data_IF_030717306957
#
_entry.id   IF_030717306957
#
_cell.length_a   1.000
_cell.length_b   1.000
_cell.length_c   1.000
_cell.angle_alpha   90.00
_cell.angle_beta   90.00
_cell.angle_gamma   90.00
#
_symmetry.space_group_name_H-M   'P 1'
#
loop_
_entity.id
_entity.type
_entity.pdbx_description
1 polymer ?
#
# COMPACT_ATOMS: atom_id res chain seq x y z
N UNK A 1 4.02 2.56 29.89
CA UNK A 1 2.54 1.81 29.49
C UNK A 1 2.23 0.88 30.67
N UNK A 2 1.19 0.46 30.93
CA UNK A 2 0.53 -0.71 31.85
C UNK A 2 0.81 -1.87 30.57
N UNK A 3 0.84 -3.32 31.55
CA UNK A 3 1.08 -4.78 31.23
C UNK A 3 -0.07 -4.91 29.80
N UNK A 4 -1.26 -4.41 30.23
CA UNK A 4 -2.68 -4.49 29.66
C UNK A 4 -2.78 -3.45 28.30
N UNK A 5 -2.63 -2.16 28.70
CA UNK A 5 -2.57 -1.15 27.30
C UNK A 5 -1.30 -1.38 26.47
N UNK A 6 -0.22 -2.40 26.57
CA UNK A 6 1.08 -3.07 25.71
C UNK A 6 0.62 -3.98 24.90
N UNK A 7 -0.66 -4.67 25.80
CA UNK A 7 -1.04 -5.75 25.04
C UNK A 7 -2.15 -5.50 23.96
N UNK A 8 -2.68 -4.64 24.63
CA UNK A 8 -3.85 -4.07 23.44
C UNK A 8 -3.31 -3.43 22.37
N UNK A 9 -2.24 -2.87 22.45
CA UNK A 9 -1.36 -1.87 21.44
C UNK A 9 -0.97 -2.99 20.52
N UNK A 10 -0.07 -3.97 20.77
CA UNK A 10 0.25 -5.33 20.21
C UNK A 10 -0.81 -5.93 19.66
N UNK A 11 -1.63 -6.53 19.79
CA UNK A 11 -2.80 -7.11 18.97
C UNK A 11 -3.20 -6.39 18.54
N UNK A 12 -3.42 -5.03 18.24
CA UNK A 12 -4.52 -3.98 17.47
C UNK A 12 -3.09 -3.90 16.29
N UNK A 13 -1.56 -3.39 16.56
CA UNK A 13 -1.01 -3.44 15.50
C UNK A 13 -0.51 -4.92 14.70
N UNK A 14 -0.45 -6.05 14.86
CA UNK A 14 -0.63 -7.80 15.03
C UNK A 14 -2.20 -7.40 13.31
N UNK A 15 -3.11 -6.88 14.36
CA UNK A 15 -4.63 -7.23 13.13
C UNK A 15 -4.14 -6.29 12.21
N UNK A 16 -3.43 -5.26 12.36
CA UNK A 16 -3.51 -4.28 11.04
C UNK A 16 -2.46 -4.97 10.11
N UNK A 17 -1.38 -5.44 10.34
CA UNK A 17 -0.34 -6.13 9.96
C UNK A 17 -1.15 -7.23 8.80
N UNK A 18 -1.88 -8.20 9.72
CA UNK A 18 -2.37 -9.30 9.25
C UNK A 18 -3.46 -9.08 7.99
N UNK A 19 -4.33 -7.87 8.17
CA UNK A 19 -5.52 -7.44 6.95
C UNK A 19 -4.78 -6.91 6.11
N UNK A 20 -3.92 -6.00 6.29
CA UNK A 20 -3.35 -5.30 5.40
C UNK A 20 -2.14 -5.70 3.99
N UNK A 21 -1.42 -6.94 4.94
CA UNK A 21 -0.63 -7.60 4.23
C UNK A 21 -1.67 -8.89 3.23
N UNK A 22 -2.52 -8.93 3.69
CA UNK A 22 -3.71 -9.53 3.02
C UNK A 22 -3.60 -8.39 1.94
N UNK A 23 -4.35 -7.63 1.81
CA UNK A 23 -4.17 -6.48 0.86
C UNK A 23 -2.80 -5.89 -0.13
N UNK A 24 -2.25 -6.85 0.40
CA UNK A 24 -0.81 -5.68 -0.14
C UNK A 24 -0.17 -4.55 0.23
N UNK A 25 -0.79 -3.59 0.86
CA UNK A 25 -0.96 -2.85 1.36
C UNK A 25 0.15 -2.28 2.12
N UNK A 26 0.73 -3.29 3.00
CA UNK A 26 1.94 -2.69 4.39
C UNK A 26 1.26 -2.41 5.75
N UNK A 27 0.24 -1.84 5.32
CA UNK A 27 -0.16 -1.31 6.90
C UNK A 27 0.03 0.57 7.43
N UNK A 28 0.66 0.36 6.12
CA UNK A 28 0.93 2.10 6.84
C UNK A 28 -0.39 3.01 7.07
N UNK A 29 -0.79 3.15 6.64
CA UNK A 29 -2.10 4.03 7.13
C UNK A 29 -2.61 3.61 8.46
N UNK A 30 -2.58 2.95 8.86
CA UNK A 30 -2.79 2.82 10.50
C UNK A 30 -2.17 2.68 11.23
N UNK A 31 -1.03 1.98 10.92
CA UNK A 31 0.18 1.98 11.63
C UNK A 31 0.55 3.77 13.13
N UNK A 32 0.40 4.51 12.16
CA UNK A 32 0.65 6.29 12.93
C UNK A 32 -0.26 6.22 13.69
N UNK A 33 -1.77 6.44 12.77
CA UNK A 33 -2.33 6.84 13.76
C UNK A 33 -2.76 5.93 14.94
N UNK A 34 -2.75 4.27 14.56
CA UNK A 34 -2.79 3.81 16.15
C UNK A 34 -1.66 4.16 17.14
N UNK A 35 -0.82 4.10 17.15
CA UNK A 35 0.60 4.63 17.99
C UNK A 35 0.58 6.01 18.24
N UNK A 36 -0.21 7.17 17.71
CA UNK A 36 -0.71 8.22 18.37
C UNK A 36 -1.53 8.18 19.25
N UNK A 37 -2.64 7.20 19.24
CA UNK A 37 -3.74 6.69 20.18
C UNK A 37 -2.98 6.17 21.18
N UNK A 38 -2.27 5.38 20.96
CA UNK A 38 -1.49 4.90 22.35
C UNK A 38 -0.47 5.67 22.88
N UNK A 39 -0.08 6.98 22.60
CA UNK A 39 0.67 8.31 23.16
C UNK A 39 1.82 8.71 22.43
N UNK A 40 2.49 7.81 21.42
CA UNK A 40 3.22 7.91 21.04
C UNK A 40 3.34 8.81 20.23
N UNK A 41 5.09 9.96 20.25
CA UNK A 41 5.11 10.94 19.61
C UNK A 41 5.10 10.82 17.81
N UNK A 42 4.53 12.12 17.63
CA UNK A 42 4.25 11.95 15.84
C UNK A 42 5.36 11.47 15.23
N UNK A 43 6.53 12.01 15.34
CA UNK A 43 7.61 11.49 14.28
C UNK A 43 8.20 10.55 14.37
N UNK A 44 8.36 10.29 15.58
CA UNK A 44 8.09 8.77 16.66
C UNK A 44 7.43 7.56 15.80
N UNK A 45 6.48 8.08 15.82
CA UNK A 45 5.13 6.98 15.57
C UNK A 45 5.44 6.73 13.17
N UNK A 46 5.96 7.84 13.24
CA UNK A 46 5.78 8.44 11.87
C UNK A 46 7.53 7.11 11.55
N UNK A 47 7.95 7.29 11.73
CA UNK A 47 9.76 6.73 11.74
C UNK A 47 9.28 4.86 11.86
N UNK A 48 8.56 4.76 12.93
CA UNK A 48 8.40 3.49 13.78
C UNK A 48 7.45 2.72 12.67
N UNK A 49 6.31 3.73 11.73
CA UNK A 49 5.39 2.91 10.75
C UNK A 49 6.65 2.90 9.72
N UNK A 50 7.24 3.74 9.33
CA UNK A 50 7.94 2.99 8.05
C UNK A 50 8.96 1.78 8.07
N UNK A 51 9.46 1.45 9.54
CA UNK A 51 10.24 0.33 9.94
C UNK A 51 9.47 -0.87 10.00
N UNK A 52 8.09 -0.43 10.72
CA UNK A 52 7.24 -1.71 10.59
C UNK A 52 6.37 -2.05 9.55
N UNK A 53 6.25 -1.01 8.31
CA UNK A 53 5.55 -1.41 6.66
C UNK A 53 6.74 -2.08 5.98
N UNK A 54 8.32 -2.12 6.22
CA UNK A 54 9.00 -2.95 5.82
C UNK A 54 9.29 -4.16 6.63
N UNK A 55 8.71 -4.10 7.23
CA UNK A 55 8.74 -5.81 8.29
C UNK A 55 7.43 -6.29 7.56
N UNK A 56 6.39 -5.74 7.62
CA UNK A 56 5.03 -5.90 7.17
C UNK A 56 5.13 -6.62 5.11
N UNK A 57 5.99 -6.10 4.57
CA UNK A 57 6.05 -5.60 3.30
C UNK A 57 7.28 -7.07 3.15
N UNK A 58 8.54 -7.19 3.49
CA UNK A 58 9.32 -7.67 3.58
C UNK A 58 8.46 -9.88 3.50
N UNK A 59 7.78 -9.81 5.36
CA UNK A 59 6.74 -10.87 5.58
C UNK A 59 5.93 -11.62 4.44
N UNK A 60 5.39 -10.72 4.08
CA UNK A 60 4.55 -10.77 2.71
C UNK A 60 4.95 -11.27 1.40
N UNK A 61 5.78 -10.73 1.27
CA UNK A 61 6.66 -10.56 -0.23
C UNK A 61 7.18 -12.41 -0.10
N UNK A 62 7.49 -12.71 0.93
CA UNK A 62 8.33 -14.10 0.98
C UNK A 62 7.24 -14.80 0.83
N UNK A 63 5.79 -14.80 1.58
CA UNK A 63 4.63 -15.53 1.05
C UNK A 63 3.92 -15.20 -0.35
N UNK A 64 4.16 -14.41 -1.19
CA UNK A 64 3.62 -13.98 -2.49
C UNK A 64 4.70 -14.44 -3.37
N UNK A 65 6.00 -14.55 -3.41
CA UNK A 65 6.99 -15.00 -4.05
C UNK A 65 7.05 -16.10 -4.12
N UNK A 66 6.97 -17.10 -2.78
CA UNK A 66 6.94 -18.74 -2.93
C UNK A 66 5.48 -18.89 -3.44
N UNK A 67 4.46 -17.85 -3.35
CA UNK A 67 2.61 -18.43 -4.64
C UNK A 67 3.38 -17.65 -5.77
N UNK A 68 4.20 -17.32 -6.39
CA UNK A 68 4.83 -17.06 -8.14
C UNK A 68 3.35 -15.86 -7.85
N UNK A 69 3.53 -15.24 -7.58
CA UNK A 69 2.21 -14.16 -7.35
C UNK A 69 3.02 -12.57 -7.56
N UNK A 70 4.30 -12.35 -7.50
CA UNK A 70 4.98 -11.38 -7.56
C UNK A 70 5.32 -11.03 -9.16
N UNK A 71 5.44 -10.12 -9.75
CA UNK A 71 5.59 -9.71 -11.38
C UNK A 71 7.08 -8.66 -10.88
N UNK A 72 8.11 -9.30 -10.33
CA UNK A 72 9.18 -8.50 -10.47
C UNK A 72 9.85 -7.28 -11.33
N UNK A 73 9.96 -7.80 -12.67
CA UNK A 73 9.82 -6.61 -13.84
C UNK A 73 8.46 -5.30 -13.73
N UNK A 74 7.91 -5.54 -13.19
CA UNK A 74 6.62 -4.76 -13.25
C UNK A 74 6.46 -4.18 -12.15
N UNK A 75 6.81 -4.54 -10.80
CA UNK A 75 7.29 -4.16 -9.75
C UNK A 75 8.10 -2.87 -9.58
N UNK A 76 9.38 -3.24 -9.94
CA UNK A 76 10.66 -2.17 -10.35
C UNK A 76 10.99 -1.09 -10.70
N UNK A 77 9.52 -1.10 -12.41
CA UNK A 77 9.72 -0.40 -12.67
C UNK A 77 8.78 0.86 -12.79
N UNK A 78 7.61 0.56 -12.10
CA UNK A 78 6.77 0.74 -11.59
C UNK A 78 6.92 1.91 -10.51
N UNK A 79 7.91 0.79 -9.58
CA UNK A 79 8.33 1.55 -8.35
C UNK A 79 9.65 2.66 -8.30
N UNK A 80 10.24 2.69 -9.64
CA UNK A 80 11.03 3.95 -9.42
C UNK A 80 10.73 5.44 -9.86
N UNK A 81 9.14 5.32 -10.56
CA UNK A 81 8.50 6.09 -11.04
C UNK A 81 7.51 6.57 -9.93
N UNK A 82 7.15 5.91 -9.04
CA UNK A 82 6.26 6.13 -8.13
C UNK A 82 7.35 6.43 -6.87
N UNK A 83 8.34 5.89 -6.97
CA UNK A 83 9.44 6.82 -5.49
C UNK A 83 9.80 7.76 -6.24
N UNK A 84 10.13 8.43 -7.45
CA UNK A 84 10.13 9.21 -8.16
C UNK A 84 9.01 10.23 -7.60
N UNK A 85 7.67 10.23 -8.14
CA UNK A 85 6.98 10.79 -7.27
C UNK A 85 6.63 11.17 -6.48
N UNK A 86 6.71 10.37 -5.71
CA UNK A 86 6.32 10.66 -3.99
C UNK A 86 7.57 11.69 -3.53
N UNK A 87 9.10 11.39 -3.63
CA UNK A 87 10.05 12.06 -3.54
C UNK A 87 9.49 13.63 -3.81
N UNK A 88 9.45 13.98 -5.33
CA UNK A 88 8.58 15.17 -5.59
C UNK A 88 7.21 15.92 -5.02
N UNK A 89 6.15 14.86 -4.66
CA UNK A 89 5.45 14.97 -4.03
C UNK A 89 5.47 15.46 -2.49
N UNK A 90 6.00 14.78 -2.16
CA UNK A 90 7.31 14.89 -0.51
C UNK A 90 7.18 16.73 -0.54
N UNK A 91 8.21 16.65 -1.35
CA UNK A 91 8.98 18.27 -1.37
C UNK A 91 8.18 19.39 -1.78
N UNK A 92 7.05 19.06 -1.82
CA UNK A 92 6.21 20.47 -2.49
C UNK A 92 4.55 20.18 -1.26
N UNK A 93 4.42 19.21 -0.42
CA UNK A 93 3.22 18.91 0.80
C UNK A 93 2.81 20.30 1.18
N UNK A 94 4.26 21.06 1.98
CA UNK A 94 3.91 22.24 2.38
C UNK A 94 3.67 23.26 1.99
N UNK A 95 3.06 23.49 0.48
CA UNK A 95 2.71 24.27 -0.13
C UNK A 95 0.70 23.69 -0.15
N UNK A 96 0.50 23.16 0.32
CA UNK A 96 -1.07 22.42 0.22
C UNK A 96 -1.77 22.46 1.56
N UNK A 97 -2.21 22.73 2.33
CA UNK A 97 -3.35 22.68 3.24
C UNK A 97 -3.37 21.08 3.64
N UNK A 98 -3.62 20.19 5.00
CA UNK A 98 -3.74 19.09 5.21
C UNK A 98 -4.94 18.85 5.08
N UNK A 99 -5.83 19.99 4.94
CA UNK A 99 -7.43 19.19 4.57
C UNK A 99 -7.61 19.14 3.46
N UNK A 100 -7.35 20.31 2.28
CA UNK A 100 -7.00 19.74 1.18
C UNK A 100 -6.27 18.97 0.83
N UNK A 101 -5.60 17.79 1.31
CA UNK A 101 -4.78 16.84 1.20
C UNK A 101 -5.55 15.75 1.28
N UNK A 102 -6.32 15.42 2.57
CA UNK A 102 -7.21 14.56 3.30
C UNK A 102 -8.19 14.42 2.19
N UNK A 103 -9.05 15.70 1.97
CA UNK A 103 -10.26 15.41 0.78
C UNK A 103 -9.60 14.64 -0.34
N UNK A 104 -8.77 15.47 -0.94
CA UNK A 104 -8.06 14.83 -1.96
C UNK A 104 -7.88 13.37 -1.89
N UNK A 105 -7.56 12.53 -1.27
CA UNK A 105 -7.16 11.79 -0.52
C UNK A 105 -8.04 10.28 -0.74
N UNK A 106 -8.89 11.34 0.07
CA UNK A 106 -10.50 10.36 0.46
C UNK A 106 -11.25 10.27 -0.99
N UNK A 107 -11.15 11.43 -1.55
CA UNK A 107 -12.07 11.36 -2.70
C UNK A 107 -11.14 9.96 -3.51
N UNK A 108 -10.03 10.03 -3.93
CA UNK A 108 -9.33 9.06 -4.90
C UNK A 108 -9.33 7.60 -4.28
N UNK A 109 -9.63 7.96 -2.68
CA UNK A 109 -10.13 6.14 -2.03
C UNK A 109 -11.38 5.82 -2.66
N UNK A 110 -12.53 6.69 -2.67
CA UNK A 110 -13.82 6.19 -2.77
C UNK A 110 -13.88 6.44 -4.19
N UNK A 111 -13.28 7.05 -4.90
CA UNK A 111 -13.03 6.34 -6.43
C UNK A 111 -12.56 5.18 -6.49
N UNK A 112 -11.26 4.57 -6.14
CA UNK A 112 -11.26 3.50 -5.91
C UNK A 112 -11.95 2.45 -5.24
N UNK A 113 -12.11 3.19 -4.36
CA UNK A 113 -13.74 2.09 -3.60
C UNK A 113 -15.04 1.04 -4.55
N UNK A 114 -15.38 2.36 -5.16
CA UNK A 114 -16.32 1.92 -6.14
C UNK A 114 -16.06 1.51 -7.13
N UNK A 115 -14.78 1.26 -8.17
CA UNK A 115 -14.39 0.45 -8.88
C UNK A 115 -14.19 -0.60 -8.57
N UNK A 116 -13.75 -0.71 -6.95
CA UNK A 116 -13.49 -2.20 -6.56
C UNK A 116 -14.95 -2.81 -5.82
N UNK A 117 -15.81 -2.62 -5.37
CA UNK A 117 -16.76 -3.22 -5.01
C UNK A 117 -17.77 -3.56 -6.49
N UNK A 118 -17.73 -2.51 -7.23
CA UNK A 118 -18.56 -2.46 -8.81
C UNK A 118 -18.03 -3.55 -9.65
N UNK A 119 -18.52 -4.47 -9.86
CA UNK A 119 -17.61 -5.36 -11.14
C UNK A 119 -17.88 -4.68 -12.34
N UNK A 120 -16.65 -4.46 -12.81
CA UNK A 120 -16.29 -3.85 -13.86
C UNK A 120 -15.20 -5.06 -14.60
N UNK A 121 -15.76 -5.67 -15.13
CA UNK A 121 -14.32 -6.52 -16.34
C UNK A 121 -13.22 -5.29 -16.38
N UNK A 122 -12.10 -5.44 -16.19
CA UNK A 122 -11.11 -4.72 -16.72
C UNK A 122 -10.89 -5.42 -18.22
N UNK A 123 -11.06 -4.85 -19.23
CA UNK A 123 -11.40 -5.63 -20.86
C UNK A 123 -10.06 -5.95 -20.84
N UNK A 124 -9.43 -7.26 -21.51
CA UNK A 124 -8.32 -7.60 -21.40
C UNK A 124 -7.94 -6.88 -22.78
N UNK A 125 -7.02 -5.80 -22.27
CA UNK A 125 -6.50 -4.87 -23.39
C UNK A 125 -5.41 -5.76 -24.72
N UNK A 126 -4.82 -6.49 -23.98
CA UNK A 126 -4.21 -7.77 -25.07
C UNK A 126 -5.04 -7.50 -26.12
N UNK A 127 -5.10 -6.99 -27.37
CA UNK A 127 -6.14 -7.46 -28.29
C UNK A 127 -5.02 -8.73 -29.57
N UNK A 128 -5.16 -9.43 -29.98
CA UNK A 128 -4.66 -9.76 -30.69
C UNK A 128 -2.98 -9.58 -31.63
N UNK A 129 -2.99 -8.40 -31.64
CA UNK A 129 -2.15 -7.32 -32.29
C UNK A 129 -0.84 -7.33 -31.51
N UNK A 130 0.45 -8.11 -31.94
CA UNK A 130 1.10 -7.33 -30.86
C UNK A 130 1.89 -5.72 -31.82
N UNK A 131 0.46 -5.04 -31.24
CA UNK A 131 1.01 -3.49 -32.25
C UNK A 131 1.15 -2.17 -31.17
N UNK A 132 2.15 -1.85 -30.22
CA UNK A 132 2.55 -0.13 -30.02
C UNK A 132 3.53 -0.81 -29.62
N UNK A 133 4.64 0.01 -29.53
CA UNK A 133 6.50 0.37 -28.93
C UNK A 133 6.11 0.19 -26.91
N UNK A 134 5.11 0.82 -27.05
CA UNK A 134 4.81 0.72 -25.28
C UNK A 134 3.90 -0.29 -24.90
N UNK A 135 3.33 -1.23 -25.63
CA UNK A 135 2.61 -2.58 -25.07
C UNK A 135 3.48 -3.45 -24.43
N UNK A 136 3.66 -3.56 -22.83
CA UNK A 136 4.41 -4.38 -22.68
C UNK A 136 3.43 -5.43 -22.00
N UNK A 137 3.75 -6.64 -23.02
CA UNK A 137 3.04 -8.52 -22.16
C UNK A 137 3.60 -9.01 -21.49
N UNK A 138 2.98 -9.29 -20.34
CA UNK A 138 3.67 -9.89 -19.00
C UNK A 138 2.42 -11.04 -18.91
N UNK A 139 3.32 -12.31 -18.12
CA UNK A 139 2.77 -13.87 -18.02
C UNK A 139 3.64 -14.10 -16.83
N UNK A 140 2.59 -14.52 -15.87
CA UNK A 140 3.10 -15.22 -14.67
C UNK A 140 2.12 -16.16 -14.51
N UNK A 141 2.53 -17.53 -14.45
CA UNK A 141 1.51 -19.25 -14.39
C UNK A 141 1.16 -18.96 -15.44
N UNK A 142 -0.62 -18.69 -15.33
CA UNK A 142 -1.49 -19.00 -16.39
C UNK A 142 -1.89 -17.57 -16.91
N UNK A 143 -1.59 -16.72 -15.96
CA UNK A 143 -2.31 -15.14 -16.00
C UNK A 143 -1.28 -14.64 -17.27
N UNK A 144 -2.19 -13.84 -18.35
CA UNK A 144 -1.51 -13.02 -19.00
C UNK A 144 -2.48 -11.89 -19.37
N UNK A 145 -1.40 -10.95 -19.07
CA UNK A 145 -1.70 -9.43 -19.04
C UNK A 145 -1.22 -8.72 -20.08
N UNK A 146 -1.79 -7.26 -20.52
CA UNK A 146 -0.72 -6.27 -21.26
C UNK A 146 -0.61 -4.93 -20.44
N UNK A 147 0.19 -4.83 -20.04
CA UNK A 147 0.26 -3.01 -19.45
C UNK A 147 0.63 -1.84 -20.88
N UNK A 148 -0.11 -0.85 -21.03
CA UNK A 148 0.44 -0.23 -21.68
C UNK A 148 1.39 0.89 -20.99
N UNK A 149 2.51 1.33 -20.83
CA UNK A 149 3.69 1.11 -20.54
C UNK A 149 3.79 3.11 -20.67
N UNK A 150 3.29 3.85 -21.71
CA UNK A 150 2.78 5.37 -21.89
C UNK A 150 2.07 5.58 -20.70
N UNK A 151 0.81 5.04 -20.81
CA UNK A 151 -0.02 5.28 -19.50
C UNK A 151 0.73 4.61 -18.04
N UNK A 152 0.96 3.68 -18.03
CA UNK A 152 1.23 3.10 -16.70
C UNK A 152 2.41 3.90 -15.80
N UNK A 153 3.18 4.50 -16.40
CA UNK A 153 4.34 5.53 -16.17
C UNK A 153 4.02 6.68 -15.52
N UNK A 154 3.04 7.86 -16.22
CA UNK A 154 2.62 9.08 -15.85
C UNK A 154 1.96 8.42 -14.62
N UNK A 155 0.89 7.86 -14.76
CA UNK A 155 0.03 7.33 -13.85
C UNK A 155 1.11 6.35 -12.11
N UNK A 156 1.99 5.64 -12.70
CA UNK A 156 2.54 5.57 -11.37
C UNK A 156 3.39 7.10 -11.04
N UNK A 157 3.80 7.91 -11.68
CA UNK A 157 4.41 8.94 -11.06
C UNK A 157 3.48 9.71 -10.30
N UNK A 158 2.27 9.76 -10.92
CA UNK A 158 1.07 10.94 -10.19
C UNK A 158 0.64 10.04 -9.22
N UNK A 159 0.33 8.66 -8.99
CA UNK A 159 0.03 8.27 -7.90
C UNK A 159 1.37 7.91 -6.61
N UNK A 160 2.03 8.31 -7.13
CA UNK A 160 3.47 8.37 -6.40
C UNK A 160 3.22 10.00 -5.62
N UNK A 161 3.56 11.07 -6.43
CA UNK A 161 3.30 12.10 -5.91
C UNK A 161 1.82 12.41 -4.58
N UNK A 162 1.01 12.14 -5.49
CA UNK A 162 -0.01 12.27 -4.38
C UNK A 162 0.22 11.38 -3.20
N UNK A 163 0.75 10.20 -3.02
CA UNK A 163 1.50 9.62 -1.67
C UNK A 163 1.97 10.19 -1.28
N UNK A 164 3.26 11.00 -1.71
CA UNK A 164 4.04 11.58 -1.28
C UNK A 164 3.64 13.00 -0.37
N UNK A 165 2.90 13.69 -1.33
CA UNK A 165 1.88 14.97 -0.51
C UNK A 165 1.37 14.62 0.62
N UNK A 166 0.47 13.21 0.55
CA UNK A 166 -0.37 13.03 1.69
C UNK A 166 0.63 12.57 2.73
N UNK A 167 1.70 11.61 2.83
CA UNK A 167 2.59 11.28 3.99
C UNK A 167 2.58 9.60 3.80
N UNK A 168 1.47 9.00 2.90
CA UNK A 168 1.11 7.86 3.17
C UNK A 168 2.30 6.97 2.45
N UNK A 169 2.56 5.65 2.91
CA UNK A 169 3.61 4.69 2.16
C UNK A 169 2.73 4.61 0.52
N UNK A 170 1.79 4.64 0.18
CA UNK A 170 0.72 4.39 -1.01
C UNK A 170 0.69 3.02 -1.25
N UNK A 171 1.01 2.06 -0.83
CA UNK A 171 0.41 1.02 -0.41
C UNK A 171 -0.68 0.71 -1.18
N UNK A 172 -1.78 1.59 -0.27
CA UNK A 172 -3.51 1.56 -0.39
C UNK A 172 -3.86 1.61 -1.84
N UNK A 173 -3.06 2.71 -2.71
CA UNK A 173 -3.46 3.11 -3.80
C UNK A 173 -2.44 2.20 -5.16
N UNK A 174 -1.70 1.36 -4.78
CA UNK A 174 -1.04 0.79 -5.77
C UNK A 174 -1.49 -0.87 -6.42
N UNK A 175 -2.69 -1.42 -5.59
CA UNK A 175 -3.67 -2.64 -5.86
C UNK A 175 -4.68 -2.09 -6.30
N UNK A 176 -5.38 -0.45 -6.30
CA UNK A 176 -6.15 -0.42 -6.93
C UNK A 176 -5.71 -0.12 -8.49
N UNK A 177 -4.83 0.77 -8.59
CA UNK A 177 -3.80 1.28 -9.50
C UNK A 177 -3.34 0.32 -10.55
N UNK A 178 -2.98 -0.86 -10.07
CA UNK A 178 -2.62 -2.08 -10.89
C UNK A 178 -3.26 -2.66 -11.42
N UNK A 179 -4.85 -2.72 -10.86
CA UNK A 179 -6.38 -3.82 -11.58
C UNK A 179 -7.15 -2.99 -12.15
N UNK A 180 -7.11 -1.86 -11.93
CA UNK A 180 -8.12 -0.64 -12.09
C UNK A 180 -7.53 0.09 -13.65
N UNK A 181 -5.97 0.05 -13.95
CA UNK A 181 -5.45 1.19 -14.63
C UNK A 181 -5.11 0.57 -15.67
N UNK A 182 -4.39 -0.71 -15.08
CA UNK A 182 -3.17 -1.17 -15.83
C UNK A 182 -3.33 -2.80 -16.04
N UNK A 183 -4.76 -2.86 -15.42
CA UNK A 183 -5.69 -4.54 -15.94
C UNK A 183 -4.71 -5.80 -15.30
N UNK A 184 -4.01 -5.52 -14.16
CA UNK A 184 -3.07 -6.67 -13.30
C UNK A 184 -4.21 -7.56 -13.15
N UNK A 185 -4.14 -8.54 -12.98
CA UNK A 185 -4.82 -9.73 -12.10
C UNK A 185 -4.90 -9.49 -10.95
N UNK A 186 -6.06 -9.73 -9.79
CA UNK A 186 -5.65 -8.78 -8.57
C UNK A 186 -4.54 -9.80 -7.27
N UNK A 187 -4.35 -11.06 -7.55
CA UNK A 187 -3.30 -11.79 -7.17
C UNK A 187 -1.91 -11.08 -7.14
N UNK A 188 -1.48 -10.88 -8.65
CA UNK A 188 -0.06 -10.29 -9.19
C UNK A 188 -0.47 -8.85 -8.51
N UNK A 189 -1.47 -8.55 -8.56
CA UNK A 189 -1.16 -7.12 -8.38
C UNK A 189 -0.85 -6.92 -6.75
N UNK A 190 -1.51 -7.57 -5.87
CA UNK A 190 -1.21 -7.80 -4.51
C UNK A 190 -0.24 -8.41 -4.02
N UNK A 191 0.28 -9.46 -4.54
CA UNK A 191 1.63 -9.91 -4.53
C UNK A 191 2.69 -9.07 -5.57
N UNK A 192 2.65 -8.25 -6.10
CA UNK A 192 3.77 -7.04 -6.40
C UNK A 192 3.53 -5.54 -5.85
N UNK A 193 2.19 -5.38 -5.45
CA UNK A 193 2.13 -4.09 -4.48
C UNK A 193 3.09 -4.47 -3.05
N UNK A 194 2.59 -5.91 -2.81
CA UNK A 194 3.34 -6.07 -1.36
C UNK A 194 5.27 -5.35 -1.02
N UNK A 195 5.58 -5.56 -2.37
CA UNK A 195 7.06 -5.43 -2.34
C UNK A 195 7.26 -4.12 -2.74
N UNK A 196 6.86 -3.44 -3.47
CA UNK A 196 6.98 -2.11 -3.96
C UNK A 196 6.52 -1.42 -2.72
N UNK A 197 5.84 -1.34 -1.86
CA UNK A 197 5.30 -0.77 -0.52
C UNK A 197 6.71 -0.84 0.56
N UNK A 198 7.20 -1.68 0.16
CA UNK A 198 8.19 -2.24 1.29
C UNK A 198 9.64 -1.20 0.65
N UNK A 199 10.00 -1.05 -0.69
CA UNK A 199 11.21 -0.39 -1.15
C UNK A 199 10.54 1.40 -0.67
N UNK A 200 9.24 1.59 -0.71
CA UNK A 200 9.10 3.13 -0.98
C UNK A 200 8.97 3.36 0.69
N UNK A 201 8.34 2.38 1.45
CA UNK A 201 8.81 2.65 2.96
C UNK A 201 10.44 2.51 3.49
N UNK A 202 11.27 1.94 2.82
CA UNK A 202 12.73 1.92 2.85
C UNK A 202 13.35 3.36 2.99
N UNK A 203 13.01 4.14 1.89
CA UNK A 203 13.07 5.04 1.56
C UNK A 203 12.55 6.24 2.17
N UNK A 204 11.50 6.69 2.98
CA UNK A 204 10.86 7.06 3.58
C UNK A 204 12.04 7.06 5.20
N UNK A 205 12.07 5.52 5.39
CA UNK A 205 12.14 5.27 6.82
C UNK A 205 13.74 5.85 7.38
N UNK A 206 14.61 5.60 6.06
CA UNK A 206 16.18 6.18 5.70
C UNK A 206 16.23 7.64 6.09
N UNK A 207 15.06 8.58 5.56
CA UNK A 207 15.15 9.95 5.79
C UNK A 207 14.64 10.22 6.97
N UNK A 208 13.87 9.38 7.83
CA UNK A 208 13.86 9.81 8.91
C UNK A 208 14.92 9.29 10.17
N UNK A 209 14.88 8.30 9.91
CA UNK A 209 16.51 7.81 10.72
C UNK A 209 17.72 8.82 10.92
N UNK A 210 18.00 9.27 9.96
CA UNK A 210 18.73 10.56 9.82
C UNK A 210 18.52 11.28 10.60
N UNK A 211 17.14 12.07 10.67
CA UNK A 211 16.80 12.83 11.90
C UNK A 211 16.38 12.60 13.23
N UNK A 212 16.99 11.22 13.72
CA UNK A 212 17.29 10.76 14.95
C UNK A 212 16.13 10.24 15.63
N UNK A 213 14.70 10.45 15.11
CA UNK A 213 13.84 10.42 15.45
C UNK A 213 12.80 8.77 15.46
N UNK A 214 13.49 7.75 15.83
CA UNK A 214 13.48 6.49 15.88
C UNK A 214 13.77 5.40 17.14
N UNK A 215 12.58 5.53 17.77
CA UNK A 215 12.94 4.46 18.81
C UNK A 215 12.62 2.83 18.25
N UNK A 216 14.26 2.24 18.69
CA UNK A 216 14.56 0.76 18.55
C UNK A 216 13.95 -0.08 19.54
N UNK A 217 13.06 0.60 20.52
CA UNK A 217 12.68 -0.49 21.92
C UNK A 217 11.38 -0.68 21.37
N UNK A 218 10.56 0.43 20.96
CA UNK A 218 9.04 0.38 20.49
C UNK A 218 9.18 -1.16 18.67
N UNK A 219 10.01 -0.35 17.96
CA UNK A 219 10.16 -1.11 16.85
C UNK A 219 10.29 -2.64 17.35
N UNK A 220 11.45 -3.38 18.05
CA UNK A 220 11.96 -3.95 18.30
C UNK A 220 11.32 -5.16 19.19
N UNK A 221 10.31 -4.75 19.94
CA UNK A 221 9.33 -5.62 20.76
C UNK A 221 7.96 -6.13 19.78
N UNK A 222 7.76 -5.10 18.33
CA UNK A 222 6.34 -5.60 17.68
C UNK A 222 6.91 -5.82 16.33
N UNK A 223 7.70 -6.14 16.19
CA UNK A 223 8.49 -7.27 15.19
C UNK A 223 8.04 -8.38 14.86
N UNK A 224 8.22 -9.20 16.18
CA UNK A 224 7.70 -10.89 15.96
C UNK A 224 6.26 -10.69 15.45
N UNK A 225 4.98 -9.55 15.80
CA UNK A 225 4.17 -9.76 15.94
C UNK A 225 3.28 -9.50 14.38
N UNK A 226 4.20 -8.66 13.90
CA UNK A 226 3.82 -7.76 12.80
C UNK A 226 4.79 -8.38 11.60
N UNK A 227 5.16 -9.55 12.00
CA UNK A 227 6.35 -10.21 10.94
C UNK A 227 5.22 -11.74 10.94
N UNK A 228 4.72 -12.24 12.10
CA UNK A 228 3.78 -13.12 11.92
C UNK A 228 2.48 -13.24 11.05
N UNK A 229 1.75 -11.44 12.02
CA UNK A 229 0.58 -10.85 10.84
C UNK A 229 0.59 -11.02 9.82
N UNK A 230 1.60 -10.56 9.21
CA UNK A 230 2.13 -10.23 7.52
C UNK A 230 2.26 -11.64 7.03
N UNK A 231 2.54 -12.80 7.63
CA UNK A 231 2.77 -13.88 7.10
C UNK A 231 1.33 -14.66 7.32
N UNK A 232 0.40 -14.22 8.08
CA UNK A 232 -1.17 -14.82 7.94
C UNK A 232 -1.60 -14.45 7.11
N UNK A 233 -1.74 -12.68 6.75
CA UNK A 233 -2.15 -12.17 6.35
C UNK A 233 -1.89 -12.61 4.47
N UNK A 234 -0.78 -12.36 4.09
CA UNK A 234 -0.77 -13.31 3.09
C UNK A 234 -0.97 -14.18 2.77
N UNK A 235 -0.62 -15.53 3.34
CA UNK A 235 -1.23 -16.68 3.37
C UNK A 235 -2.71 -16.87 3.03
N UNK A 236 -3.22 -16.15 3.82
CA UNK A 236 -4.63 -15.67 3.78
C UNK A 236 -5.06 -15.58 2.35
N UNK A 237 -4.55 -14.61 2.22
CA UNK A 237 -4.97 -13.88 0.70
C UNK A 237 -4.55 -14.70 -0.40
N UNK A 238 -3.38 -15.69 -0.88
CA UNK A 238 -3.37 -16.53 -1.68
C UNK A 238 -4.19 -17.68 -1.92
N UNK A 239 -5.32 -17.80 -0.85
CA UNK A 239 -6.29 -18.52 -0.96
C UNK A 239 -7.33 -18.26 -0.80
N UNK A 240 -7.54 -17.04 -1.22
CA UNK A 240 -9.35 -16.18 -1.09
C UNK A 240 -9.30 -16.29 -2.57
N UNK A 241 -10.75 -16.42 -2.81
CA UNK A 241 -10.91 -15.91 -4.27
C UNK A 241 -10.65 -14.62 -4.67
N UNK A 242 -10.41 -14.27 -5.69
CA UNK A 242 -9.87 -13.14 -6.64
C UNK A 242 -11.09 -12.12 -6.39
N UNK A 243 -12.51 -12.41 -6.71
CA UNK A 243 -13.67 -11.27 -6.85
C UNK A 243 -13.63 -11.09 -5.39
N UNK A 244 -13.56 -12.24 -3.91
CA UNK A 244 -14.08 -11.63 -2.62
C UNK A 244 -13.13 -10.82 -2.28
N UNK A 245 -11.29 -10.81 -2.81
CA UNK A 245 -10.54 -10.44 -2.23
C UNK A 245 -10.92 -9.01 -3.03
N UNK A 246 -11.18 -8.37 -4.08
CA UNK A 246 -11.14 -7.36 -4.88
C UNK A 246 -12.91 -6.37 -3.90
N UNK A 247 -14.03 -7.22 -3.31
CA UNK A 247 -14.64 -6.58 -2.76
C UNK A 247 -14.36 -6.27 -1.56
N UNK A 248 -13.91 -7.30 -0.72
CA UNK A 248 -13.04 -6.80 0.62
C UNK A 248 -12.43 -5.79 0.87
N UNK A 249 -11.28 -5.71 -0.33
CA UNK A 249 -10.21 -4.43 -0.64
C UNK A 249 -11.40 -2.96 -1.12
N UNK A 250 -12.48 -2.97 -1.63
CA UNK A 250 -13.49 -2.09 -2.02
C UNK A 250 -13.75 -1.12 -0.50
N UNK A 251 -14.20 -2.20 0.36
CA UNK A 251 -15.17 -2.58 1.66
C UNK A 251 -14.11 -1.61 3.01
N UNK A 252 -12.81 -2.14 2.44
CA UNK A 252 -11.77 -1.24 3.77
C UNK A 252 -11.18 0.04 2.99
N UNK A 253 -11.57 0.28 1.71
CA UNK A 253 -11.03 1.61 1.04
C UNK A 253 -12.21 2.54 1.13
N UNK A 254 -13.66 2.12 1.15
CA UNK A 254 -14.55 2.93 1.33
C UNK A 254 -14.70 2.99 3.01
N UNK A 255 -14.43 2.40 3.56
CA UNK A 255 -14.50 2.63 4.90
C UNK A 255 -13.31 3.23 5.97
N UNK A 256 -12.30 4.02 5.07
CA UNK A 256 -11.21 4.88 5.54
C UNK A 256 -11.34 6.20 4.64
N UNK A 257 -12.28 5.59 3.59
CA UNK A 257 -12.66 7.16 3.06
C UNK A 257 -13.18 8.19 3.95
N UNK A 258 -14.53 7.40 3.94
CA UNK A 258 -15.65 7.86 5.40
C UNK A 258 -15.02 8.27 6.50
N UNK A 259 -14.13 7.56 7.11
CA UNK A 259 -13.83 7.64 8.34
C UNK A 259 -12.89 8.80 8.42
N UNK A 260 -11.71 9.20 7.25
CA UNK A 260 -11.00 10.73 6.83
C UNK A 260 -12.00 11.22 6.73
N UNK A 261 -12.76 11.33 5.83
CA UNK A 261 -13.99 13.02 5.66
C UNK A 261 -14.47 12.95 7.11
N UNK A 262 -15.22 11.98 7.60
CA UNK A 262 -15.68 12.61 9.19
C UNK A 262 -14.66 13.15 9.93
N UNK A 263 -13.36 12.43 9.71
CA UNK A 263 -12.65 12.52 10.84
C UNK A 263 -11.96 14.47 10.64
N UNK A 264 -11.91 14.85 8.98
CA UNK A 264 -12.14 16.49 8.91
C UNK A 264 -12.95 17.19 8.94
N UNK A 265 -14.13 16.96 9.07
CA UNK A 265 -15.03 17.51 8.99
C UNK A 265 -15.63 17.92 10.74
N UNK A 266 -14.83 17.49 11.44
CA UNK A 266 -15.53 17.32 13.03
C UNK A 266 -14.00 18.05 13.45
N UNK A 267 -12.77 18.58 12.96
CA UNK A 267 -12.13 19.30 12.81
C UNK A 267 -11.76 20.57 12.26
#
# INVERSE_FOLDING_TARGET
MSVLVFALFYLAMFAIASVFSALGAGGGVLYTPVQLFFGIEFHTAASTSLFLIMVTSLSATLVFRKAATVDWPLAIVLEILTALGAFLGGLYSGHFSGRFLIYLFSGVLAIAAFFMVKHFEVPNRCGEKPGGFFRWHRGIGTERYCVNLALALPLAFVAGAVSGLIGVSGGILKVPMLVLLFGVPMNIAVGSSAFMVGLTASGGFLGHLAAGHFDWKIALALIPGIFIGGQIGARASVKVDKTKMKRFFGVILAALALFLIIRTALH
#
